data_IF_149132357290
#
_entry.id   IF_149132357290
#
_cell.length_a   1.000
_cell.length_b   1.000
_cell.length_c   1.000
_cell.angle_alpha   90.00
_cell.angle_beta   90.00
_cell.angle_gamma   90.00
#
_symmetry.space_group_name_H-M   'P 1'
#
loop_
_entity.id
_entity.type
_entity.pdbx_description
1 polymer ?
#
# COMPACT_ATOMS: atom_id res chain seq x y z
N UNK A 1 -10.31 -12.87 13.80
CA UNK A 1 -9.66 -13.75 12.96
C UNK A 1 -8.19 -13.86 12.32
N UNK A 2 -7.68 -14.62 12.41
CA UNK A 2 -5.92 -14.98 11.89
C UNK A 2 -5.70 -14.40 11.16
N UNK A 3 -4.77 -13.27 10.95
CA UNK A 3 -4.37 -13.44 9.80
C UNK A 3 -3.21 -14.23 8.94
N UNK A 4 -2.24 -13.95 7.90
CA UNK A 4 -1.40 -14.90 7.40
C UNK A 4 -0.28 -14.13 7.22
N UNK A 5 0.88 -14.55 7.42
CA UNK A 5 1.75 -13.85 7.73
C UNK A 5 2.35 -13.33 5.92
N UNK A 6 3.58 -12.41 6.32
CA UNK A 6 3.84 -11.95 5.17
C UNK A 6 4.38 -12.95 4.54
N UNK A 7 5.30 -14.33 4.90
CA UNK A 7 5.96 -15.54 3.86
C UNK A 7 4.19 -16.11 3.94
N UNK A 8 3.58 -16.55 4.59
CA UNK A 8 1.98 -17.56 4.31
C UNK A 8 2.04 -16.77 3.20
N UNK A 9 1.31 -15.43 2.68
CA UNK A 9 0.87 -14.26 1.47
C UNK A 9 2.09 -14.87 0.01
N UNK A 10 3.30 -14.83 0.24
CA UNK A 10 4.25 -14.65 -0.44
C UNK A 10 4.08 -16.26 -0.85
N UNK A 11 4.05 -17.21 -0.28
CA UNK A 11 4.01 -18.74 -0.89
C UNK A 11 2.32 -19.22 -1.23
N UNK A 12 1.69 -18.73 -1.08
CA UNK A 12 0.45 -18.61 -1.34
C UNK A 12 0.38 -18.40 -2.92
N UNK A 13 0.37 -17.26 -3.00
CA UNK A 13 0.74 -16.35 -4.46
C UNK A 13 1.47 -17.39 -5.52
N UNK A 14 3.28 -17.92 -4.24
CA UNK A 14 3.56 -18.59 -5.33
C UNK A 14 3.38 -20.35 -6.23
N UNK A 15 2.42 -20.51 -4.76
CA UNK A 15 1.57 -21.75 -4.80
C UNK A 15 0.45 -21.56 -5.92
N UNK A 16 -0.11 -20.60 -6.65
CA UNK A 16 -1.31 -20.07 -7.63
C UNK A 16 -0.77 -21.16 -8.75
N UNK A 17 -1.18 -21.66 -9.59
CA UNK A 17 -1.09 -22.79 -10.26
C UNK A 17 -0.85 -21.82 -12.07
N UNK A 18 -1.48 -20.75 -12.14
CA UNK A 18 -1.30 -19.71 -12.99
C UNK A 18 -1.33 -18.36 -13.14
N UNK A 19 -0.16 -17.72 -14.00
CA UNK A 19 -0.47 -16.71 -13.43
C UNK A 19 -1.44 -15.67 -13.49
N UNK A 20 -2.93 -16.03 -14.28
CA UNK A 20 -3.94 -15.21 -14.12
C UNK A 20 -4.18 -15.63 -12.57
N UNK A 21 -4.45 -17.10 -11.70
CA UNK A 21 -4.53 -17.20 -10.49
C UNK A 21 -4.02 -16.63 -9.59
N UNK A 22 -2.34 -16.29 -9.40
CA UNK A 22 -1.37 -15.31 -9.12
C UNK A 22 -1.93 -14.25 -8.62
N UNK A 23 -2.31 -13.42 -10.42
CA UNK A 23 -2.94 -12.34 -10.31
C UNK A 23 -3.65 -11.92 -9.34
N UNK A 24 -4.95 -12.73 -9.24
CA UNK A 24 -5.92 -12.95 -8.52
C UNK A 24 -6.29 -12.59 -7.16
N UNK A 25 -4.65 -13.41 -6.69
CA UNK A 25 -4.55 -13.46 -5.32
C UNK A 25 -3.68 -12.30 -4.79
N UNK A 26 -2.67 -11.80 -5.63
CA UNK A 26 -1.96 -10.51 -5.39
C UNK A 26 -2.78 -9.67 -5.20
N UNK A 27 -3.45 -9.12 -6.04
CA UNK A 27 -4.67 -8.10 -6.49
C UNK A 27 -5.10 -8.04 -5.20
N UNK A 28 -5.99 -8.87 -4.73
CA UNK A 28 -6.82 -8.87 -3.28
C UNK A 28 -5.92 -8.43 -2.48
N UNK A 29 -4.60 -8.95 -1.86
CA UNK A 29 -3.58 -8.51 -1.33
C UNK A 29 -3.01 -7.20 -1.23
N UNK A 30 -2.64 -6.89 -2.32
CA UNK A 30 -1.57 -5.48 -2.19
C UNK A 30 -2.86 -4.45 -2.25
N UNK A 31 -3.66 -4.36 -2.99
CA UNK A 31 -4.84 -3.46 -3.16
C UNK A 31 -6.07 -3.80 -1.98
N UNK A 32 -5.77 -4.63 -1.16
CA UNK A 32 -6.93 -5.08 -0.34
C UNK A 32 -8.44 -4.86 -0.68
N UNK A 33 -8.88 -5.70 -2.33
CA UNK A 33 -10.03 -5.39 -2.51
C UNK A 33 -10.86 -6.46 -2.02
N UNK A 34 -12.30 -6.30 -2.45
CA UNK A 34 -13.28 -7.26 -2.39
C UNK A 34 -13.26 -8.33 -3.33
N UNK A 35 -13.51 -9.67 -3.32
CA UNK A 35 -13.53 -10.56 -4.19
C UNK A 35 -14.55 -10.09 -5.10
N UNK A 36 -15.75 -9.62 -4.46
CA UNK A 36 -16.14 -9.00 -5.74
C UNK A 36 -16.19 -8.16 -6.73
N UNK A 37 -14.97 -6.99 -6.27
CA UNK A 37 -14.33 -5.96 -6.59
C UNK A 37 -13.02 -6.57 -7.57
N UNK A 38 -12.26 -7.56 -6.83
CA UNK A 38 -11.20 -7.82 -8.17
C UNK A 38 -12.10 -8.78 -8.87
N UNK A 39 -13.12 -9.52 -8.88
CA UNK A 39 -13.58 -10.32 -9.81
C UNK A 39 -14.50 -9.10 -11.09
N UNK A 40 -14.98 -7.95 -10.26
CA UNK A 40 -15.12 -6.98 -11.28
C UNK A 40 -14.29 -6.17 -12.60
N UNK A 41 -12.89 -6.53 -12.12
CA UNK A 41 -11.64 -5.96 -13.12
C UNK A 41 -12.04 -6.37 -14.19
N UNK A 42 -11.16 -5.10 -15.41
CA UNK A 42 -11.19 -5.03 -16.61
C UNK A 42 -9.76 -4.64 -17.31
N UNK A 43 -9.49 -5.12 -17.97
CA UNK A 43 -8.04 -4.28 -18.57
C UNK A 43 -8.00 -2.93 -19.03
N UNK A 44 -9.09 -2.34 -18.72
CA UNK A 44 -9.37 -0.77 -18.75
C UNK A 44 -9.33 -0.05 -17.48
N UNK A 45 -9.09 -0.97 -16.54
CA UNK A 45 -9.07 -0.14 -15.14
C UNK A 45 -7.63 -0.44 -14.71
N UNK A 46 -6.81 -0.81 -15.41
CA UNK A 46 -5.44 -0.15 -15.33
C UNK A 46 -5.05 0.97 -16.54
N UNK A 47 -4.46 1.62 -15.99
CA UNK A 47 -4.21 3.34 -16.85
C UNK A 47 -3.16 3.49 -16.12
N UNK A 48 -1.82 3.33 -16.73
CA UNK A 48 -0.42 3.96 -16.23
C UNK A 48 0.14 3.79 -15.37
N UNK A 49 -0.29 2.23 -15.40
CA UNK A 49 0.35 1.90 -13.77
C UNK A 49 -0.46 2.29 -12.49
N UNK A 50 -1.83 2.42 -12.76
CA UNK A 50 -2.74 2.94 -11.67
C UNK A 50 -3.83 1.89 -11.63
N UNK A 51 -4.54 1.28 -10.84
CA UNK A 51 -5.21 0.52 -10.52
C UNK A 51 -6.53 1.32 -9.97
N UNK A 52 -7.48 1.92 -10.94
CA UNK A 52 -8.62 2.40 -10.58
C UNK A 52 -9.63 1.73 -10.37
N UNK A 53 -9.84 1.64 -9.03
CA UNK A 53 -11.02 0.44 -8.09
C UNK A 53 -12.14 1.47 -8.31
N UNK A 54 -13.29 1.12 -8.51
CA UNK A 54 -14.86 1.60 -8.46
C UNK A 54 -15.40 1.24 -7.77
N UNK A 55 -15.63 1.46 -6.28
CA UNK A 55 -16.57 0.74 -5.31
C UNK A 55 -18.16 0.63 -5.72
N UNK A 56 -18.14 -0.54 -5.17
CA UNK A 56 -20.15 -0.72 -6.06
C UNK A 56 -21.08 0.18 -5.67
N UNK A 57 -21.01 0.18 -4.13
CA UNK A 57 -21.85 1.54 -4.06
C UNK A 57 -21.57 2.92 -3.32
N UNK A 58 -21.85 4.07 -3.43
CA UNK A 58 -21.63 5.41 -3.20
C UNK A 58 -20.02 5.79 -2.24
N UNK A 59 -19.32 5.46 -2.84
CA UNK A 59 -17.52 5.63 -2.51
C UNK A 59 -17.62 6.18 -4.01
N UNK A 60 -16.44 7.07 -2.90
CA UNK A 60 -15.01 7.91 -4.29
C UNK A 60 -14.29 6.86 -4.80
N UNK A 61 -14.30 7.12 -6.35
CA UNK A 61 -12.64 6.11 -6.95
C UNK A 61 -11.35 6.33 -6.24
N UNK A 62 -10.90 5.50 -6.03
CA UNK A 62 -9.54 5.45 -5.44
C UNK A 62 -8.83 4.66 -7.01
N UNK A 63 -7.79 5.39 -7.17
CA UNK A 63 -6.36 5.35 -8.27
C UNK A 63 -5.61 5.49 -7.26
N UNK A 64 -4.93 3.55 -7.28
CA UNK A 64 -3.92 2.82 -6.33
C UNK A 64 -2.50 2.57 -7.51
N UNK A 65 -1.52 2.84 -7.33
CA UNK A 65 -0.57 2.86 -8.26
C UNK A 65 0.24 1.11 -7.87
N UNK A 66 0.07 0.48 -8.98
CA UNK A 66 0.75 -1.25 -8.42
C UNK A 66 2.36 -1.05 -9.07
N UNK A 67 2.50 -1.83 -8.27
CA UNK A 67 4.14 -2.27 -8.13
C UNK A 67 4.40 -2.33 -9.70
N UNK A 68 5.59 -2.78 -10.02
CA UNK A 68 6.50 -2.97 -11.04
C UNK A 68 6.50 -4.51 -11.15
N UNK A 69 6.48 -5.54 -10.10
CA UNK A 69 6.20 -7.04 -10.64
C UNK A 69 4.80 -7.42 -10.67
N UNK A 70 3.81 -6.60 -10.06
CA UNK A 70 2.80 -6.67 -10.29
C UNK A 70 1.77 -6.06 -11.49
N UNK A 71 2.32 -4.96 -12.18
CA UNK A 71 2.10 -4.44 -13.04
C UNK A 71 2.61 -5.27 -14.65
N UNK A 72 4.04 -5.97 -14.59
CA UNK A 72 4.42 -6.90 -15.25
C UNK A 72 3.21 -7.83 -15.49
N UNK A 73 2.67 -8.71 -14.00
CA UNK A 73 2.54 -9.84 -14.33
C UNK A 73 0.90 -9.83 -14.86
N UNK A 74 0.15 -8.41 -14.55
CA UNK A 74 -1.23 -8.04 -15.54
C UNK A 74 -0.96 -7.33 -16.33
N UNK A 75 0.16 -7.34 -16.93
CA UNK A 75 0.57 -6.85 -18.48
C UNK A 75 -0.12 -8.59 -19.25
N UNK A 76 1.21 -9.31 -18.70
CA UNK A 76 1.16 -10.66 -19.25
C UNK A 76 0.28 -11.46 -19.10
N UNK A 77 -0.74 -11.02 -18.41
CA UNK A 77 -2.13 -11.67 -18.28
C UNK A 77 -3.25 -11.45 -19.06
N UNK A 78 -3.12 -9.78 -19.38
CA UNK A 78 -3.91 -9.62 -20.51
C UNK A 78 -4.11 -8.78 -21.34
N UNK A 79 -2.16 -9.10 -22.04
CA UNK A 79 -1.91 -8.80 -23.10
C UNK A 79 -3.12 -8.96 -24.54
N UNK A 80 -3.61 -10.07 -24.32
CA UNK A 80 -4.34 -10.30 -25.76
C UNK A 80 -6.13 -10.22 -25.23
N UNK A 81 -6.33 -9.74 -23.81
CA UNK A 81 -8.05 -9.24 -23.68
C UNK A 81 -8.18 -7.78 -24.24
N UNK A 82 -9.10 -8.09 -24.30
CA UNK A 82 -10.21 -6.64 -24.94
C UNK A 82 -9.99 -5.67 -23.83
N UNK A 83 -10.21 -4.15 -23.83
CA UNK A 83 -10.40 -3.51 -22.69
C UNK A 83 -11.26 -3.71 -22.03
N UNK A 84 -12.43 -3.71 -22.28
CA UNK A 84 -13.62 -4.30 -21.40
C UNK A 84 -14.39 -5.99 -21.01
N UNK A 85 -12.96 -6.57 -21.44
CA UNK A 85 -13.20 -8.22 -20.76
C UNK A 85 -12.40 -8.14 -19.62
N UNK A 86 -13.60 -9.01 -19.23
CA UNK A 86 -13.12 -9.72 -17.23
C UNK A 86 -12.09 -10.27 -17.22
N UNK A 87 -10.85 -10.01 -16.65
CA UNK A 87 -9.71 -10.31 -16.22
C UNK A 87 -10.11 -11.99 -15.20
N UNK A 88 -10.33 -11.81 -14.82
CA UNK A 88 -11.05 -12.86 -13.98
C UNK A 88 -12.58 -13.48 -14.13
N UNK A 89 -12.60 -14.35 -14.88
CA UNK A 89 -14.04 -14.86 -15.46
C UNK A 89 -14.60 -15.85 -14.72
N UNK A 90 -14.46 -15.98 -12.97
CA UNK A 90 -14.78 -16.94 -11.97
C UNK A 90 -16.13 -16.43 -11.18
N UNK A 91 -16.66 -17.49 -10.71
CA UNK A 91 -17.74 -17.20 -9.37
C UNK A 91 -16.43 -16.56 -8.77
N UNK A 92 -17.48 -16.82 -7.08
CA UNK A 92 -16.87 -16.22 -5.96
C UNK A 92 -16.45 -17.46 -5.21
N UNK A 93 -17.43 -18.34 -5.87
CA UNK A 93 -16.66 -19.61 -4.92
C UNK A 93 -15.45 -20.56 -5.52
N UNK A 94 -15.46 -20.25 -6.68
CA UNK A 94 -14.11 -20.65 -7.07
C UNK A 94 -12.82 -19.64 -6.90
N UNK A 95 -13.04 -18.31 -6.69
CA UNK A 95 -12.19 -17.67 -6.24
C UNK A 95 -11.31 -18.40 -4.37
N UNK A 96 -12.92 -18.65 -3.87
CA UNK A 96 -12.83 -19.48 -2.48
C UNK A 96 -12.02 -20.62 -2.60
N UNK A 97 -12.21 -21.62 -3.03
CA UNK A 97 -11.59 -22.98 -4.25
C UNK A 97 -10.21 -22.55 -4.60
N UNK A 98 -10.05 -21.67 -5.47
CA UNK A 98 -8.40 -21.08 -5.90
C UNK A 98 -7.89 -20.67 -4.88
N UNK A 99 -8.41 -20.19 -3.56
CA UNK A 99 -7.75 -19.86 -2.44
C UNK A 99 -7.10 -20.82 -1.28
N UNK A 100 -8.04 -21.65 -1.39
CA UNK A 100 -7.92 -23.02 -0.27
C UNK A 100 -6.87 -24.15 -1.12
N UNK A 101 -6.93 -23.88 -2.32
CA UNK A 101 -5.91 -24.89 -3.13
C UNK A 101 -4.64 -24.60 -3.45
N UNK A 102 -4.02 -22.96 -3.31
CA UNK A 102 -3.59 -22.35 -3.18
C UNK A 102 -2.49 -22.80 -2.13
N UNK A 103 -3.23 -22.71 -0.82
CA UNK A 103 -2.81 -22.70 0.41
C UNK A 103 -2.61 -24.26 0.98
N UNK A 104 -3.39 -24.79 0.45
CA UNK A 104 -3.02 -26.55 1.02
C UNK A 104 -1.76 -26.78 -0.02
N UNK A 105 -1.58 -26.47 -1.15
CA UNK A 105 -0.15 -26.65 -1.46
C UNK A 105 1.20 -25.59 -1.32
N UNK A 106 0.98 -24.85 -0.52
CA UNK A 106 1.82 -24.17 -0.18
C UNK A 106 1.91 -24.51 1.39
N UNK A 107 0.85 -25.78 2.30
CA UNK A 107 1.53 -26.45 3.56
C UNK A 107 0.93 -25.25 4.00
N UNK A 108 0.39 -24.19 3.80
CA UNK A 108 -0.50 -23.31 5.10
C UNK A 108 -1.50 -23.93 5.61
N UNK A 109 -1.45 -24.60 6.95
CA UNK A 109 -2.80 -24.27 7.77
C UNK A 109 -3.77 -23.43 7.89
N UNK A 110 -5.03 -23.19 7.36
CA UNK A 110 -5.79 -22.68 7.13
C UNK A 110 -6.75 -22.86 8.84
N UNK A 111 -7.27 -21.49 9.32
CA UNK A 111 -7.72 -21.74 10.51
C UNK A 111 -9.54 -21.91 9.66
N UNK A 112 -9.77 -22.33 11.18
CA UNK A 112 -12.05 -22.66 10.98
C UNK A 112 -12.15 -21.11 10.54
N UNK A 113 -13.13 -21.30 9.25
CA UNK A 113 -13.35 -20.26 8.41
C UNK A 113 -12.30 -19.07 7.91
N UNK A 114 -11.27 -19.17 8.08
CA UNK A 114 -10.30 -18.80 7.33
C UNK A 114 -10.21 -18.73 5.99
N UNK A 115 -10.80 -17.56 4.75
CA UNK A 115 -10.95 -17.59 3.61
C UNK A 115 -10.58 -16.83 2.67
N UNK A 116 -10.28 -16.47 1.06
CA UNK A 116 -9.69 -15.57 0.57
C UNK A 116 -10.04 -14.28 0.99
N UNK A 117 -11.02 -13.62 2.05
CA UNK A 117 -10.86 -12.38 2.52
C UNK A 117 -9.65 -11.96 3.72
N UNK A 118 -9.11 -13.41 3.97
CA UNK A 118 -8.06 -13.22 4.89
C UNK A 118 -6.95 -12.36 4.58
N UNK A 119 -6.49 -12.25 3.26
CA UNK A 119 -5.66 -11.60 2.48
C UNK A 119 -5.95 -10.36 2.34
N UNK A 120 -6.82 -9.64 2.66
CA UNK A 120 -6.92 -8.26 2.62
C UNK A 120 -7.03 -8.12 4.67
N UNK A 121 -7.50 -8.81 5.18
CA UNK A 121 -6.83 -8.86 6.65
C UNK A 121 -5.53 -8.78 6.59
N UNK A 122 -5.23 -9.96 5.91
CA UNK A 122 -3.51 -9.52 6.03
C UNK A 122 -2.52 -8.43 5.93
N UNK A 123 -3.58 -7.50 4.78
CA UNK A 123 -3.26 -6.33 4.32
C UNK A 123 -3.30 -5.17 5.53
N UNK A 124 -4.19 -5.46 6.28
CA UNK A 124 -4.60 -4.70 7.25
C UNK A 124 -3.56 -4.68 8.11
N UNK A 125 -3.07 -5.43 8.74
CA UNK A 125 -2.31 -6.13 9.94
C UNK A 125 -0.65 -5.76 9.64
N UNK A 126 -0.51 -6.42 8.59
CA UNK A 126 1.00 -6.01 8.05
C UNK A 126 0.93 -4.36 8.10
N UNK A 127 0.09 -3.30 7.20
CA UNK A 127 0.19 -1.96 7.67
C UNK A 127 0.27 -1.48 8.87
N UNK A 128 -0.50 -2.05 10.02
CA UNK A 128 -0.13 -1.95 11.20
C UNK A 128 0.57 -1.99 12.04
N UNK A 129 1.45 -3.11 11.50
CA UNK A 129 2.84 -4.12 11.99
C UNK A 129 4.02 -2.61 11.78
N UNK A 130 3.62 -2.49 10.15
CA UNK A 130 4.66 -1.18 9.94
C UNK A 130 4.34 -0.07 9.97
N UNK A 131 3.72 0.03 10.99
CA UNK A 131 3.55 1.24 11.52
C UNK A 131 2.75 2.39 11.15
N UNK A 132 1.74 1.81 10.11
CA UNK A 132 1.28 2.68 9.02
C UNK A 132 -0.32 3.14 10.28
N UNK A 133 -0.44 4.89 10.20
CA UNK A 133 -1.52 5.27 11.17
C UNK A 133 -2.96 4.39 10.32
N UNK A 134 -3.83 4.61 11.66
CA UNK A 134 -5.18 3.88 11.49
C UNK A 134 -5.67 4.65 9.92
N UNK A 135 -5.82 5.82 9.63
CA UNK A 135 -6.43 6.53 8.81
C UNK A 135 -5.75 5.78 7.07
N UNK A 136 -4.82 5.90 7.53
CA UNK A 136 -3.81 4.84 5.93
C UNK A 136 -4.42 3.63 6.02
N UNK A 137 -4.66 3.05 6.79
CA UNK A 137 -4.94 1.66 6.89
C UNK A 137 -6.44 1.56 6.27
N UNK A 138 -7.26 2.14 7.09
CA UNK A 138 -8.68 2.73 6.62
C UNK A 138 -8.85 3.48 4.92
N UNK A 139 -7.90 4.12 4.40
CA UNK A 139 -8.33 4.00 3.20
C UNK A 139 -7.55 3.57 2.30
N UNK A 140 -6.34 2.71 2.34
CA UNK A 140 -6.28 1.40 1.54
C UNK A 140 -7.41 0.59 1.50
N UNK A 141 -8.03 0.23 2.99
CA UNK A 141 -9.36 -1.26 2.65
C UNK A 141 -10.29 -0.20 1.92
N UNK A 142 -10.60 0.95 1.76
CA UNK A 142 -11.58 2.15 1.74
C UNK A 142 -12.53 1.47 2.51
N UNK A 143 -12.93 1.62 3.62
CA UNK A 143 -13.60 1.47 4.96
C UNK A 143 -14.44 2.84 4.67
N UNK A 144 -15.82 2.65 4.89
CA UNK A 144 -16.68 4.27 4.91
C UNK A 144 -16.57 4.44 6.77
N UNK A 145 -16.07 3.91 7.27
CA UNK A 145 -16.23 4.70 8.88
C UNK A 145 -15.39 3.54 9.44
N UNK A 146 -14.54 4.43 10.47
CA UNK A 146 -13.51 4.15 10.83
C UNK A 146 -13.59 2.51 12.15
N UNK A 147 -15.05 2.58 12.24
CA UNK A 147 -15.57 1.39 13.49
C UNK A 147 -15.23 -0.09 12.37
N UNK A 148 -15.62 0.19 10.77
CA UNK A 148 -14.52 -1.25 10.01
C UNK A 148 -13.40 -1.47 10.18
N UNK A 149 -12.76 -0.20 10.94
CA UNK A 149 -11.45 -0.62 11.03
C UNK A 149 -10.75 -0.99 12.22
N UNK A 150 -11.71 -0.78 13.41
CA UNK A 150 -11.54 -0.81 14.43
C UNK A 150 -11.03 -1.98 15.26
N UNK A 151 -11.86 -3.07 14.22
CA UNK A 151 -11.87 -4.45 14.32
C UNK A 151 -10.30 -4.75 14.13
N UNK A 152 -9.29 -4.02 13.55
CA UNK A 152 -8.27 -4.27 14.32
C UNK A 152 -7.64 -3.51 15.19
N UNK A 153 -7.69 -2.90 16.05
CA UNK A 153 -7.51 -2.35 16.98
C UNK A 153 -7.66 -3.01 18.17
N UNK A 154 -7.69 -4.38 18.18
CA UNK A 154 -7.42 -5.34 19.32
C UNK A 154 -6.13 -5.39 20.11
N UNK A 155 -5.83 -3.67 20.47
CA UNK A 155 -4.12 -3.46 21.05
C UNK A 155 -4.10 -4.38 22.46
N UNK A 156 -3.20 -5.13 22.29
CA UNK A 156 -3.11 -5.68 23.89
C UNK A 156 -2.30 -4.43 24.69
N UNK A 157 -2.11 -4.78 26.05
CA UNK A 157 -2.04 -3.54 26.59
C UNK A 157 -0.47 -3.01 26.53
N UNK A 158 0.97 -4.36 25.92
CA UNK A 158 2.04 -4.44 25.80
C UNK A 158 2.15 -3.44 24.64
N UNK A 159 1.60 -3.59 23.44
CA UNK A 159 1.10 -2.71 22.62
C UNK A 159 1.11 -1.07 23.05
N UNK A 160 0.39 -1.30 23.97
CA UNK A 160 -0.27 0.43 24.17
C UNK A 160 0.76 1.11 25.25
N UNK A 161 1.44 0.06 26.10
CA UNK A 161 2.45 0.54 27.06
C UNK A 161 4.28 0.96 26.07
N UNK A 162 4.12 0.15 24.93
CA UNK A 162 5.27 0.45 23.51
C UNK A 162 5.17 1.70 22.91
N UNK A 163 3.66 1.65 22.56
CA UNK A 163 3.68 2.92 21.82
C UNK A 163 4.02 3.96 23.02
N UNK A 164 3.19 4.18 24.21
CA UNK A 164 3.70 5.37 25.34
C UNK A 164 5.27 5.39 25.66
N UNK A 165 5.65 4.40 26.19
CA UNK A 165 7.22 4.50 26.24
C UNK A 165 7.79 5.23 24.67
N UNK A 166 7.47 4.99 23.32
CA UNK A 166 8.54 5.59 22.35
C UNK A 166 7.32 7.19 22.13
N UNK A 167 6.15 8.13 22.84
CA UNK A 167 5.56 8.84 22.81
C UNK A 167 6.42 9.35 23.46
N UNK A 168 6.84 9.16 25.23
CA UNK A 168 7.61 9.93 25.99
C UNK A 168 8.87 9.96 25.76
N UNK A 169 9.62 8.98 25.27
CA UNK A 169 11.01 8.95 24.79
C UNK A 169 11.46 10.08 23.63
N UNK A 170 10.14 10.42 22.83
CA UNK A 170 10.60 11.35 22.19
C UNK A 170 11.06 12.50 22.14
N UNK A 171 12.00 13.28 21.58
CA UNK A 171 12.19 14.67 21.51
C UNK A 171 10.76 15.32 20.82
N UNK A 172 9.81 16.88 21.61
CA UNK A 172 8.70 17.26 21.32
C UNK A 172 7.91 16.58 19.59
N UNK A 173 6.84 16.85 19.84
CA UNK A 173 6.04 16.08 18.32
C UNK A 173 6.54 17.34 17.28
N UNK A 174 7.07 17.00 16.41
CA UNK A 174 6.97 17.88 14.90
C UNK A 174 5.43 17.86 15.19
N UNK A 175 4.48 18.70 15.23
CA UNK A 175 2.99 19.01 14.66
C UNK A 175 3.15 18.80 13.30
N UNK A 176 2.74 17.84 12.67
CA UNK A 176 2.10 18.26 11.03
C UNK A 176 0.86 18.73 11.22
N UNK A 177 1.05 19.96 10.53
CA UNK A 177 -0.46 20.67 10.52
C UNK A 177 -0.99 20.86 8.88
N UNK A 178 -1.66 20.22 9.06
CA UNK A 178 -2.14 20.05 7.46
C UNK A 178 -2.47 21.24 6.29
N UNK A 179 -0.94 21.15 5.49
CA UNK A 179 -1.13 21.73 4.16
C UNK A 179 0.01 22.93 4.65
N UNK A 180 0.60 23.27 5.85
CA UNK A 180 1.81 24.18 5.92
C UNK A 180 3.06 23.66 5.70
N UNK A 181 4.03 24.10 4.77
CA UNK A 181 5.29 24.24 4.34
C UNK A 181 5.50 24.28 5.66
N UNK A 182 7.06 23.18 6.27
CA UNK A 182 7.87 23.18 7.89
C UNK A 182 8.47 24.78 7.37
N UNK A 183 8.06 25.57 8.65
CA UNK A 183 9.01 26.79 8.78
C UNK A 183 9.89 26.27 9.05
N UNK A 184 11.65 26.53 8.56
CA UNK A 184 12.42 26.11 9.19
C UNK A 184 12.65 27.25 10.74
N UNK A 185 13.27 26.61 11.63
CA UNK A 185 13.22 27.16 13.18
C UNK A 185 14.33 28.34 12.95
N UNK A 186 13.30 29.68 13.20
CA UNK A 186 14.07 31.23 13.02
C UNK A 186 15.45 30.82 13.07
N UNK A 187 16.01 31.00 12.18
CA UNK A 187 17.69 31.04 11.91
C UNK A 187 18.41 32.20 12.49
N UNK A 188 19.29 32.13 13.32
CA UNK A 188 19.78 33.45 14.34
C UNK A 188 20.38 34.09 12.99
N UNK A 189 19.96 35.58 13.51
CA UNK A 189 20.36 36.52 12.76
C UNK A 189 22.13 36.52 11.95
N UNK A 190 22.11 35.97 10.83
CA UNK A 190 23.37 35.51 10.46
C UNK A 190 24.36 37.36 10.47
N UNK A 191 25.15 37.21 10.92
CA UNK A 191 25.68 39.05 10.56
C UNK A 191 25.92 39.53 9.28
N UNK A 192 25.66 40.98 8.98
CA UNK A 192 26.30 40.73 7.30
C UNK A 192 27.38 40.39 7.08
N UNK A 193 28.41 40.25 7.69
CA UNK A 193 29.69 39.96 7.16
C UNK A 193 29.35 38.33 6.33
N UNK A 194 28.99 37.42 7.31
CA UNK A 194 28.29 35.69 7.47
C UNK A 194 27.67 35.95 5.65
N UNK A 195 26.85 36.84 5.75
CA UNK A 195 25.66 36.72 4.64
C UNK A 195 27.04 37.10 3.21
N UNK A 196 27.44 38.20 3.23
CA UNK A 196 28.60 38.51 2.21
C UNK A 196 29.21 37.08 1.83
N UNK A 197 29.83 36.68 2.65
CA UNK A 197 30.76 35.20 2.82
C UNK A 197 30.09 34.28 1.61
N UNK A 198 28.84 33.82 1.96
CA UNK A 198 27.97 33.00 1.82
C UNK A 198 27.69 33.28 0.19
N UNK A 199 27.36 34.73 0.06
CA UNK A 199 26.99 34.95 -1.33
C UNK A 199 27.93 34.65 -2.50
N UNK A 200 29.52 35.45 -1.86
CA UNK A 200 30.70 34.79 -2.74
C UNK A 200 30.49 33.66 -2.87
N UNK A 201 30.54 32.08 -1.90
CA UNK A 201 30.80 31.18 -2.04
C UNK A 201 29.66 30.88 -2.79
N UNK A 202 28.59 30.62 -2.95
CA UNK A 202 27.24 30.44 -3.82
C UNK A 202 27.40 31.06 -5.46
N UNK A 203 28.28 32.44 -5.69
CA UNK A 203 28.33 33.24 -6.49
C UNK A 203 29.83 31.94 -7.33
N UNK A 204 30.92 32.13 -6.77
CA UNK A 204 32.02 31.00 -7.14
C UNK A 204 31.40 29.64 -7.51
N UNK A 205 30.22 28.87 -6.83
CA UNK A 205 30.14 27.65 -7.03
C UNK A 205 28.84 27.57 -8.17
N UNK A 206 28.31 28.65 -8.99
CA UNK A 206 27.63 28.99 -9.90
C UNK A 206 28.06 28.99 -11.14
N UNK A 207 29.62 30.06 -10.51
CA UNK A 207 30.60 30.21 -12.01
C UNK A 207 31.65 28.49 -12.17
N UNK A 208 31.74 28.16 -11.24
CA UNK A 208 32.25 26.62 -11.59
C UNK A 208 30.84 25.27 -12.19
N UNK A 209 29.73 25.43 -12.02
CA UNK A 209 28.64 25.00 -12.79
C UNK A 209 28.57 25.10 -14.20
N UNK A 210 28.18 26.60 -14.35
CA UNK A 210 28.26 27.09 -15.86
C UNK A 210 29.61 26.74 -16.69
N UNK A 211 30.69 26.64 -16.29
CA UNK A 211 32.03 25.78 -16.76
C UNK A 211 31.95 24.24 -17.17
N UNK A 212 31.29 23.71 -16.49
CA UNK A 212 30.81 22.44 -16.37
C UNK A 212 30.25 21.93 -17.69
N UNK A 213 28.88 22.53 -18.16
CA UNK A 213 28.16 22.55 -18.69
C UNK A 213 28.02 22.73 -19.96
N UNK A 214 29.59 23.17 -20.60
CA UNK A 214 30.08 24.06 -21.53
C UNK A 214 31.54 22.96 -22.15
N UNK A 215 31.30 21.57 -21.89
CA UNK A 215 32.04 20.78 -22.00
C UNK A 215 31.23 19.41 -22.41
#
# INVERSE_FOLDING_TARGET
MKHLSPDQVQALRAAAETDRNRLFLTIIYEHGLRVSEALSLTRAHVKRGYLQIKPKKKGKRSDEKMDQATLALFESVTKNLLPNTLIFPFSRQWGSELFHAAAAKAGIALQLRQGIHSLRHSLAHHLLDAGAPLPVVQKSLRHRSIGSTGVYLEADAASVDGWRSKATAAPAPIIHVHGTVAVPAPLEPMSLAAIRVEIERLSALALTMQAAEKF
#
